data_IF_121628321551
#
_entry.id   IF_121628321551
#
_cell.length_a   1.000
_cell.length_b   1.000
_cell.length_c   1.000
_cell.angle_alpha   90.00
_cell.angle_beta   90.00
_cell.angle_gamma   90.00
#
_symmetry.space_group_name_H-M   'P 1'
#
loop_
_entity.id
_entity.type
_entity.pdbx_description
1 polymer ?
#
# COMPACT_ATOMS: atom_id res chain seq x y z
N UNK A 1 9.20 8.56 22.79
CA UNK A 1 9.76 7.56 22.27
C UNK A 1 9.02 5.64 22.18
N UNK A 2 9.35 5.26 21.40
CA UNK A 2 9.18 3.56 21.88
C UNK A 2 9.25 2.99 22.99
N UNK A 3 8.89 1.90 23.37
CA UNK A 3 9.43 0.98 24.93
C UNK A 3 11.18 0.23 24.49
N UNK A 4 11.12 0.10 25.31
CA UNK A 4 12.66 -0.64 25.71
C UNK A 4 11.99 -2.09 26.33
N UNK A 5 12.87 -2.93 26.04
CA UNK A 5 12.50 -4.38 26.54
C UNK A 5 13.58 -4.55 27.60
N UNK A 6 13.31 -4.81 28.82
CA UNK A 6 14.34 -5.02 30.02
C UNK A 6 14.37 -6.42 30.45
N UNK A 7 15.29 -7.39 30.45
CA UNK A 7 14.85 -8.50 31.17
C UNK A 7 16.28 -8.79 32.63
N UNK A 8 15.87 -9.14 33.98
CA UNK A 8 16.13 -10.11 34.98
C UNK A 8 16.06 -11.14 35.18
N UNK A 9 16.74 -11.94 35.90
CA UNK A 9 16.13 -13.55 36.49
C UNK A 9 15.73 -13.29 37.74
N UNK A 10 16.23 -11.79 38.60
CA UNK A 10 16.19 -11.36 39.73
C UNK A 10 14.01 -10.84 39.78
N UNK A 11 13.61 -11.47 40.70
CA UNK A 11 12.05 -10.86 40.94
C UNK A 11 12.55 -9.30 41.82
N UNK A 12 11.84 -8.24 40.99
CA UNK A 12 11.98 -7.09 41.55
C UNK A 12 10.90 -6.76 42.65
N UNK A 13 10.70 -5.85 43.47
CA UNK A 13 10.02 -5.30 44.53
C UNK A 13 9.34 -4.20 43.84
N UNK A 14 8.12 -4.40 43.49
CA UNK A 14 7.54 -2.75 43.41
C UNK A 14 7.09 -2.19 45.18
N UNK A 15 6.93 -0.63 44.99
CA UNK A 15 6.58 0.14 46.15
C UNK A 15 6.18 1.01 45.71
N UNK A 16 4.61 0.79 45.96
CA UNK A 16 3.18 1.87 45.46
C UNK A 16 4.19 3.24 46.18
N UNK A 17 4.00 4.07 45.39
CA UNK A 17 4.02 5.85 45.89
C UNK A 17 2.77 6.07 46.74
N UNK A 18 1.67 5.59 46.92
CA UNK A 18 0.44 6.10 47.77
C UNK A 18 -0.39 7.01 46.67
N UNK A 19 -1.42 6.82 46.60
CA UNK A 19 -2.56 8.16 45.30
C UNK A 19 -3.14 7.29 44.39
N UNK A 20 -3.47 6.25 44.44
CA UNK A 20 -4.48 5.12 43.37
C UNK A 20 -4.00 5.48 41.79
N UNK A 21 -2.79 5.36 41.87
CA UNK A 21 -2.38 5.96 40.01
C UNK A 21 -1.33 4.87 39.22
N UNK A 22 -0.99 3.91 40.27
CA UNK A 22 -0.27 2.61 40.02
C UNK A 22 1.11 2.97 39.65
N UNK A 23 1.56 4.32 40.33
CA UNK A 23 2.77 5.05 40.19
C UNK A 23 4.14 4.38 41.54
N UNK A 24 5.00 4.57 41.86
CA UNK A 24 5.97 3.60 42.45
C UNK A 24 7.27 3.48 42.27
N UNK A 25 7.97 3.29 43.07
CA UNK A 25 9.61 2.59 42.86
C UNK A 25 9.67 1.10 42.45
N UNK A 26 10.52 1.01 41.67
CA UNK A 26 10.59 -0.25 41.73
C UNK A 26 12.14 -0.74 42.06
N UNK A 27 12.73 -1.92 42.90
CA UNK A 27 13.43 -2.22 43.20
C UNK A 27 15.08 -2.42 42.03
N UNK A 28 16.05 -1.93 42.38
CA UNK A 28 17.35 -2.08 41.56
C UNK A 28 17.75 -3.69 41.49
N UNK A 29 17.79 -4.43 40.29
CA UNK A 29 18.58 -6.10 40.97
C UNK A 29 20.01 -5.66 41.04
N UNK A 30 20.31 -6.78 41.43
CA UNK A 30 22.17 -6.71 42.01
C UNK A 30 22.75 -6.70 40.44
N UNK A 31 21.94 -7.85 39.55
CA UNK A 31 22.89 -7.97 38.24
C UNK A 31 22.19 -7.12 37.04
N UNK A 32 22.72 -6.66 36.39
CA UNK A 32 22.46 -5.59 35.07
C UNK A 32 21.27 -6.31 34.28
N UNK A 33 20.42 -5.51 34.48
CA UNK A 33 19.38 -6.19 32.84
C UNK A 33 20.31 -6.17 31.54
N UNK A 34 19.92 -7.20 30.83
CA UNK A 34 19.32 -7.62 29.29
C UNK A 34 18.30 -7.19 28.76
N UNK A 35 19.19 -6.38 27.35
CA UNK A 35 18.81 -6.13 26.49
C UNK A 35 17.37 -6.52 25.74
N UNK A 36 16.56 -7.24 25.67
CA UNK A 36 15.72 -7.20 24.70
C UNK A 36 15.49 -7.14 23.45
N UNK A 37 15.21 -6.19 22.78
CA UNK A 37 14.48 -4.95 22.24
C UNK A 37 15.16 -3.42 22.80
N UNK A 38 15.02 -2.87 21.78
CA UNK A 38 15.58 -1.47 21.79
C UNK A 38 17.38 -0.76 21.52
N UNK A 39 17.99 -2.10 21.92
CA UNK A 39 19.07 -1.71 21.59
C UNK A 39 20.23 -0.09 21.24
N UNK A 40 19.66 -0.49 20.02
CA UNK A 40 19.72 0.91 19.20
C UNK A 40 19.41 2.39 19.90
N UNK A 41 18.12 2.48 20.62
CA UNK A 41 17.58 3.37 21.35
C UNK A 41 19.09 3.86 22.39
N UNK A 42 18.98 3.08 23.04
CA UNK A 42 19.65 3.26 24.16
C UNK A 42 21.30 3.54 23.63
N UNK A 43 21.43 3.09 22.86
CA UNK A 43 22.66 3.64 22.48
C UNK A 43 23.06 5.00 21.79
N UNK A 44 21.90 5.46 21.46
CA UNK A 44 21.79 6.61 20.37
C UNK A 44 21.42 7.42 22.01
N UNK A 45 20.46 6.96 22.65
CA UNK A 45 20.26 7.85 23.98
C UNK A 45 21.74 8.51 24.47
N UNK A 46 22.54 7.52 25.00
CA UNK A 46 24.05 7.56 25.45
C UNK A 46 24.89 8.73 24.18
N UNK A 47 24.54 8.16 22.97
CA UNK A 47 25.52 9.13 22.85
C UNK A 47 25.00 10.79 22.62
N UNK A 48 23.64 10.41 22.77
CA UNK A 48 22.91 11.90 22.34
C UNK A 48 23.48 12.73 24.33
N UNK A 49 23.55 11.92 25.28
CA UNK A 49 23.69 12.09 26.69
C UNK A 49 25.16 12.63 26.36
N UNK A 50 26.20 12.00 25.90
CA UNK A 50 27.29 12.86 25.70
C UNK A 50 27.72 14.01 24.89
N UNK A 51 26.74 14.40 23.99
CA UNK A 51 26.73 15.81 22.98
C UNK A 51 25.74 16.73 23.14
N UNK A 52 24.80 16.53 24.02
CA UNK A 52 23.65 17.13 24.85
C UNK A 52 23.49 17.11 26.14
N UNK A 53 24.16 17.04 27.38
CA UNK A 53 23.79 16.40 28.60
C UNK A 53 22.63 17.21 28.89
N UNK A 54 22.33 18.37 29.29
CA UNK A 54 21.37 19.32 30.26
C UNK A 54 19.84 19.01 28.91
N UNK A 55 20.02 18.74 27.76
CA UNK A 55 18.40 18.33 26.94
C UNK A 55 18.39 17.20 27.69
N UNK A 56 19.64 15.96 27.49
CA UNK A 56 18.84 14.77 27.30
C UNK A 56 18.70 14.41 28.72
N UNK A 57 19.01 14.89 29.90
CA UNK A 57 18.69 14.62 31.44
C UNK A 57 17.00 14.59 31.07
N UNK A 58 16.13 15.14 30.55
CA UNK A 58 14.56 15.57 30.64
C UNK A 58 14.17 14.26 29.99
N UNK A 59 15.25 13.59 28.85
CA UNK A 59 14.64 12.31 28.12
C UNK A 59 14.44 11.19 29.04
N UNK A 60 12.43 11.10 29.21
CA UNK A 60 12.38 9.90 30.14
C UNK A 60 12.16 8.73 28.78
N UNK A 61 12.46 7.47 28.89
CA UNK A 61 12.46 6.33 28.01
C UNK A 61 11.58 5.67 28.83
N UNK A 62 10.73 4.89 27.74
CA UNK A 62 9.44 4.39 28.26
C UNK A 62 10.21 2.72 28.54
N UNK A 63 10.05 1.90 29.40
CA UNK A 63 10.67 0.61 29.47
C UNK A 63 9.55 -0.31 29.99
N UNK A 64 10.02 -1.99 29.71
CA UNK A 64 9.15 -2.66 29.94
C UNK A 64 9.77 -3.72 30.81
N UNK A 65 10.10 -4.26 32.19
CA UNK A 65 10.95 -5.23 32.87
C UNK A 65 10.40 -6.49 32.92
N UNK A 66 10.42 -7.42 32.34
CA UNK A 66 10.45 -8.61 32.70
C UNK A 66 11.37 -9.19 33.47
N UNK A 67 11.20 -9.33 34.82
CA UNK A 67 11.23 -9.66 36.03
C UNK A 67 11.55 -11.54 36.90
N UNK A 68 12.34 -12.04 37.29
CA UNK A 68 11.94 -13.38 37.66
C UNK A 68 11.15 -14.37 37.06
N UNK A 69 11.91 -14.33 35.65
CA UNK A 69 12.05 -14.85 34.31
C UNK A 69 12.75 -16.01 33.45
N UNK A 70 13.37 -16.92 33.31
CA UNK A 70 14.24 -17.70 33.00
C UNK A 70 15.15 -17.34 31.40
N UNK A 71 16.23 -17.69 31.42
CA UNK A 71 17.05 -16.84 30.33
C UNK A 71 16.39 -17.48 29.47
N UNK A 72 16.16 -18.70 28.79
CA UNK A 72 15.03 -18.81 28.02
C UNK A 72 14.41 -18.10 27.14
N UNK A 73 13.30 -17.73 28.64
CA UNK A 73 12.44 -16.57 27.94
C UNK A 73 12.81 -15.48 27.13
N UNK A 74 14.05 -14.97 27.94
CA UNK A 74 14.52 -13.83 27.39
C UNK A 74 15.28 -14.06 26.00
N UNK A 75 15.90 -15.12 25.50
CA UNK A 75 16.01 -15.94 24.33
C UNK A 75 15.36 -15.96 22.93
N UNK A 76 14.49 -16.47 23.83
CA UNK A 76 13.06 -16.91 22.57
C UNK A 76 12.43 -15.17 22.28
N UNK A 77 12.16 -14.80 23.24
CA UNK A 77 11.22 -12.98 23.08
C UNK A 77 11.97 -12.25 22.30
N UNK A 78 14.04 -12.38 22.63
CA UNK A 78 14.58 -12.06 21.68
C UNK A 78 14.93 -12.20 20.09
N UNK A 79 14.71 -13.79 20.17
CA UNK A 79 14.58 -14.59 18.61
C UNK A 79 13.14 -14.14 17.86
N UNK A 80 12.41 -14.08 18.48
CA UNK A 80 10.81 -13.71 17.97
C UNK A 80 10.90 -12.41 17.59
N UNK A 81 11.54 -11.63 18.26
CA UNK A 81 10.91 -9.88 18.17
C UNK A 81 11.94 -9.43 16.96
N UNK A 82 13.43 -10.13 16.97
CA UNK A 82 14.13 -10.14 15.59
C UNK A 82 13.77 -10.97 14.42
N UNK A 83 13.53 -12.20 14.59
CA UNK A 83 12.96 -13.09 13.66
C UNK A 83 11.57 -12.87 12.67
N UNK A 84 10.62 -12.13 13.34
CA UNK A 84 9.28 -11.82 13.18
C UNK A 84 9.59 -10.26 13.37
N UNK A 85 10.42 -9.71 12.47
CA UNK A 85 9.83 -8.06 12.00
C UNK A 85 8.22 -8.61 11.08
N UNK A 86 8.00 -7.56 11.79
CA UNK A 86 6.23 -7.86 11.42
C UNK A 86 6.15 -6.60 10.39
N UNK A 87 6.71 -7.47 9.11
CA UNK A 87 6.69 -6.20 7.70
C UNK A 87 5.48 -5.36 7.69
N UNK A 88 4.88 -4.47 7.83
CA UNK A 88 3.97 -3.21 7.91
C UNK A 88 3.66 -3.39 6.21
N UNK A 89 2.37 -4.26 6.67
CA UNK A 89 1.46 -4.83 5.48
C UNK A 89 1.82 -3.27 4.49
N UNK A 90 1.76 -4.16 2.96
CA UNK A 90 1.90 -2.90 1.98
C UNK A 90 0.41 -1.81 1.73
N UNK A 91 -0.45 -2.72 2.19
CA UNK A 91 -1.62 -1.88 1.84
C UNK A 91 -1.87 -0.58 3.27
N UNK A 92 -1.76 -1.35 4.24
CA UNK A 92 -1.44 0.07 5.58
C UNK A 92 -0.60 1.17 5.40
N UNK A 93 0.90 0.61 4.69
CA UNK A 93 1.63 1.87 4.12
C UNK A 93 1.09 2.85 2.89
N UNK A 94 0.21 2.08 2.07
CA UNK A 94 -0.70 2.92 1.49
C UNK A 94 -1.36 4.45 2.13
N UNK A 95 -1.95 3.55 3.24
CA UNK A 95 -3.23 4.04 4.13
C UNK A 95 -2.48 5.24 4.36
N UNK A 96 -1.22 5.28 5.27
CA UNK A 96 -0.31 6.16 5.92
C UNK A 96 0.21 6.98 4.61
N UNK A 97 0.15 7.13 3.77
CA UNK A 97 0.99 7.81 2.63
C UNK A 97 -0.03 9.10 2.81
N UNK A 98 -1.59 8.88 3.11
CA UNK A 98 -2.17 10.01 3.04
C UNK A 98 -1.99 11.30 3.77
N UNK A 99 -1.62 10.53 5.33
CA UNK A 99 -2.03 10.94 6.48
C UNK A 99 -0.54 11.59 6.93
N UNK A 100 0.95 11.23 5.82
CA UNK A 100 2.12 11.43 6.90
C UNK A 100 2.82 12.44 6.12
N UNK A 101 3.49 13.40 6.74
CA UNK A 101 3.92 14.40 6.62
C UNK A 101 5.65 14.24 5.77
N UNK A 102 5.53 13.53 5.70
CA UNK A 102 7.25 12.86 5.23
C UNK A 102 6.91 11.55 4.40
N UNK A 103 6.05 11.13 3.70
CA UNK A 103 5.77 10.86 2.58
C UNK A 103 6.60 11.41 1.48
N UNK A 104 7.38 10.55 0.52
CA UNK A 104 7.21 11.52 -0.74
C UNK A 104 6.33 11.55 -1.48
N UNK A 105 6.44 12.94 -1.91
CA UNK A 105 5.13 13.58 -2.63
C UNK A 105 4.21 13.06 -3.86
N UNK A 106 5.27 11.94 -4.40
CA UNK A 106 4.70 11.01 -5.62
C UNK A 106 3.99 9.84 -5.09
N UNK A 107 4.47 9.92 -3.83
CA UNK A 107 3.76 8.59 -3.30
C UNK A 107 2.27 8.75 -2.72
N UNK A 108 2.06 10.40 -1.99
CA UNK A 108 1.06 10.79 -1.71
C UNK A 108 -0.03 11.07 -2.73
N UNK A 109 1.08 11.64 -3.66
CA UNK A 109 -0.38 11.75 -4.90
C UNK A 109 -0.98 10.68 -5.23
N UNK A 110 -0.22 9.74 -5.53
CA UNK A 110 -0.61 8.15 -6.24
C UNK A 110 -1.88 7.66 -5.52
N UNK A 111 -1.43 7.66 -3.80
CA UNK A 111 -2.14 7.94 -2.58
C UNK A 111 -4.17 7.92 -2.54
N UNK A 112 -3.54 9.08 -3.25
CA UNK A 112 -5.31 9.62 -3.37
C UNK A 112 -6.12 9.32 -4.24
N UNK A 113 -5.34 9.23 -5.22
CA UNK A 113 -5.95 8.10 -6.39
C UNK A 113 -6.57 7.08 -6.12
N UNK A 114 -5.64 6.45 -5.78
CA UNK A 114 -6.23 5.18 -5.32
C UNK A 114 -7.23 5.21 -3.96
N UNK A 115 -7.26 6.19 -3.20
CA UNK A 115 -7.90 6.47 -2.22
C UNK A 115 -9.71 6.75 -3.00
N UNK A 116 -9.77 7.86 -3.81
CA UNK A 116 -10.95 8.26 -4.49
C UNK A 116 -11.55 7.45 -5.60
N UNK A 117 -10.84 5.99 -5.90
CA UNK A 117 -11.10 5.17 -6.98
C UNK A 117 -11.59 4.34 -5.77
N UNK A 118 -11.50 3.72 -4.68
CA UNK A 118 -12.07 3.48 -3.87
C UNK A 118 -13.85 3.86 -3.02
N UNK A 119 -13.94 5.06 -2.60
CA UNK A 119 -14.97 5.81 -2.09
C UNK A 119 -15.71 6.45 -3.17
N UNK A 120 -15.41 6.77 -4.12
CA UNK A 120 -16.27 7.83 -5.18
C UNK A 120 -17.43 7.37 -5.16
N UNK A 121 -18.38 7.83 -5.90
CA UNK A 121 -19.75 6.47 -6.28
C UNK A 121 -19.59 6.91 -7.78
N UNK A 122 -19.27 7.71 -8.46
CA UNK A 122 -18.84 7.53 -9.87
C UNK A 122 -17.73 6.20 -10.14
N UNK A 123 -17.02 5.70 -9.30
CA UNK A 123 -15.69 5.30 -9.16
C UNK A 123 -16.69 3.38 -10.57
N UNK A 124 -16.31 2.77 -11.13
CA UNK A 124 -16.37 1.52 -11.47
C UNK A 124 -15.38 0.58 -10.42
N UNK A 125 -14.68 0.80 -9.90
CA UNK A 125 -13.98 0.46 -8.88
C UNK A 125 -13.99 0.48 -7.04
N UNK A 126 -15.27 1.27 -7.23
CA UNK A 126 -16.10 2.03 -5.88
C UNK A 126 -16.61 0.42 -4.53
N UNK A 127 -15.70 0.43 -3.97
CA UNK A 127 -15.67 -0.71 -2.81
C UNK A 127 -15.19 -2.24 -3.34
N UNK A 128 -14.92 -2.22 -4.50
CA UNK A 128 -13.88 -3.46 -4.93
C UNK A 128 -12.51 -3.67 -4.97
N UNK A 129 -11.96 -2.65 -4.46
CA UNK A 129 -10.72 -2.61 -3.96
C UNK A 129 -10.39 -3.37 -2.36
N UNK A 130 -9.51 -3.94 -2.23
CA UNK A 130 -9.54 -4.90 -1.21
C UNK A 130 -8.58 -4.34 -0.42
N UNK A 131 -8.56 -3.48 1.03
CA UNK A 131 -8.30 -2.59 1.95
C UNK A 131 -7.92 -3.58 3.42
N UNK A 132 -7.03 -3.77 4.25
CA UNK A 132 -7.15 -4.16 5.30
C UNK A 132 -7.85 -3.08 6.21
N UNK A 133 -8.53 -4.46 7.22
CA UNK A 133 -9.45 -3.70 8.33
C UNK A 133 -10.91 -3.50 7.51
N UNK A 134 -11.12 -3.90 5.81
CA UNK A 134 -12.53 -3.37 5.44
C UNK A 134 -13.43 -4.52 5.30
N UNK A 135 -14.67 -4.13 6.51
CA UNK A 135 -15.72 -4.85 6.02
C UNK A 135 -16.69 -5.01 4.94
N UNK A 136 -15.85 -4.83 3.24
CA UNK A 136 -16.35 -4.69 1.79
C UNK A 136 -17.24 -5.68 1.97
N UNK A 137 -18.68 -6.20 2.23
CA UNK A 137 -19.23 -7.25 1.59
C UNK A 137 -19.73 -7.64 0.39
N UNK A 138 -19.14 -6.64 -0.95
CA UNK A 138 -18.78 -6.80 -2.11
C UNK A 138 -17.38 -7.68 -2.57
N UNK A 139 -17.65 -8.24 -4.14
CA UNK A 139 -16.68 -8.74 -4.31
C UNK A 139 -15.46 -7.87 -4.81
N UNK A 140 -14.16 -8.65 -3.73
CA UNK A 140 -12.85 -7.78 -4.13
C UNK A 140 -12.32 -8.29 -5.64
N UNK A 141 -11.56 -7.22 -5.77
CA UNK A 141 -11.05 -7.29 -7.67
C UNK A 141 -9.90 -7.15 -7.58
N UNK A 142 -9.36 -6.83 -6.63
CA UNK A 142 -7.88 -5.73 -6.74
C UNK A 142 -7.09 -5.59 -5.36
N UNK A 143 -5.92 -6.26 -5.00
CA UNK A 143 -5.69 -5.54 -4.00
C UNK A 143 -4.84 -4.08 -3.43
N UNK A 144 -5.18 -2.80 -2.74
CA UNK A 144 -4.96 -1.85 -3.01
C UNK A 144 -3.47 -1.58 -3.27
N UNK A 145 -2.73 -2.42 -2.47
CA UNK A 145 -1.18 -2.51 -3.16
C UNK A 145 -0.71 -2.77 -4.21
N UNK A 146 -1.62 -3.45 -5.37
CA UNK A 146 -1.75 -3.81 -6.55
C UNK A 146 -1.69 -2.53 -7.55
N UNK A 147 -3.08 -1.78 -7.00
CA UNK A 147 -3.88 -1.21 -7.66
C UNK A 147 -2.42 0.41 -7.82
N UNK A 148 -2.15 0.49 -6.47
CA UNK A 148 -0.97 1.61 -6.10
C UNK A 148 0.39 1.56 -6.91
N UNK A 149 0.91 0.40 -6.88
CA UNK A 149 1.81 0.05 -7.73
C UNK A 149 1.98 0.14 -9.15
N UNK A 150 0.41 0.03 -9.88
CA UNK A 150 0.27 0.51 -11.06
C UNK A 150 -0.04 2.07 -11.33
N UNK A 151 -0.58 2.50 -10.61
CA UNK A 151 -1.24 3.86 -10.36
C UNK A 151 0.50 4.77 -10.05
N UNK A 152 1.06 4.11 -9.05
CA UNK A 152 2.39 4.97 -8.72
C UNK A 152 3.35 4.89 -9.79
N UNK A 153 3.96 3.66 -10.61
CA UNK A 153 4.35 3.19 -11.96
C UNK A 153 4.29 4.37 -12.43
N UNK A 154 2.79 4.81 -13.06
CA UNK A 154 2.50 5.89 -13.71
C UNK A 154 2.88 7.26 -13.44
N UNK A 155 2.62 7.38 -12.22
CA UNK A 155 2.68 9.12 -11.53
C UNK A 155 4.14 9.00 -11.18
N UNK A 156 5.09 7.94 -11.33
CA UNK A 156 6.50 8.06 -11.14
C UNK A 156 7.34 8.48 -12.59
N UNK A 157 6.26 8.13 -13.41
CA UNK A 157 7.02 8.29 -15.10
C UNK A 157 6.96 9.88 -15.06
N UNK A 158 6.05 10.01 -14.78
CA UNK A 158 5.25 11.20 -15.48
C UNK A 158 5.57 12.35 -14.03
N UNK A 159 6.27 11.87 -13.46
CA UNK A 159 6.51 13.37 -11.99
C UNK A 159 6.90 14.25 -12.20
N UNK A 160 8.10 14.52 -12.87
CA UNK A 160 8.87 15.99 -13.02
C UNK A 160 7.85 16.85 -14.00
N UNK A 161 6.51 16.54 -14.16
CA UNK A 161 5.36 16.85 -15.42
C UNK A 161 4.30 17.32 -14.58
N UNK A 162 4.19 16.20 -13.15
CA UNK A 162 3.44 16.72 -12.49
C UNK A 162 3.37 17.71 -11.37
N UNK A 163 4.97 17.55 -10.80
CA UNK A 163 5.59 18.46 -10.26
C UNK A 163 5.39 19.64 -10.71
N UNK A 164 5.77 20.09 -11.93
CA UNK A 164 5.68 21.29 -12.68
C UNK A 164 4.45 22.24 -12.77
N UNK A 165 3.30 21.31 -12.31
CA UNK A 165 2.10 21.61 -12.88
C UNK A 165 1.31 21.66 -11.41
N UNK A 166 2.43 21.80 -10.35
CA UNK A 166 2.12 22.14 -9.08
C UNK A 166 1.65 21.16 -7.86
N UNK A 167 1.73 19.82 -7.94
CA UNK A 167 1.68 18.24 -7.86
C UNK A 167 0.25 18.43 -6.59
N UNK A 168 -0.83 19.36 -6.71
CA UNK A 168 -1.57 19.60 -5.69
C UNK A 168 -3.01 18.60 -6.06
N UNK A 169 -3.95 18.65 -4.73
CA UNK A 169 -4.94 18.08 -5.11
C UNK A 169 -6.03 18.04 -6.37
N UNK A 170 -6.20 19.02 -6.73
CA UNK A 170 -6.58 19.25 -8.32
C UNK A 170 -6.28 18.68 -9.16
N UNK A 171 -5.12 18.12 -9.60
CA UNK A 171 -4.12 17.76 -10.59
C UNK A 171 -4.66 16.17 -10.32
N UNK A 172 -4.32 15.94 -8.92
CA UNK A 172 -4.51 14.54 -8.56
C UNK A 172 -6.58 14.03 -8.14
N UNK A 173 -7.23 14.67 -8.56
CA UNK A 173 -8.74 14.44 -8.93
C UNK A 173 -8.94 14.92 -10.40
N UNK A 174 -7.87 14.66 -11.17
CA UNK A 174 -8.04 14.80 -12.86
C UNK A 174 -7.04 13.65 -12.78
N UNK A 175 -6.15 13.08 -12.43
CA UNK A 175 -5.77 12.11 -12.57
C UNK A 175 -6.67 10.89 -12.44
N UNK A 176 -7.49 10.59 -10.96
CA UNK A 176 -8.74 10.17 -10.50
C UNK A 176 -9.71 10.15 -11.97
N UNK A 177 -10.15 11.42 -12.48
CA UNK A 177 -11.22 11.31 -13.04
C UNK A 177 -10.53 10.70 -14.59
N UNK A 178 -9.85 10.87 -15.18
CA UNK A 178 -8.74 9.86 -16.04
C UNK A 178 -8.99 8.38 -16.22
N UNK A 179 -9.12 7.97 -14.87
CA UNK A 179 -8.52 6.45 -14.34
C UNK A 179 -10.26 6.17 -14.47
N UNK A 180 -10.98 7.06 -13.87
CA UNK A 180 -12.41 6.55 -13.83
C UNK A 180 -13.15 6.35 -15.02
N UNK A 181 -12.92 7.62 -16.03
CA UNK A 181 -13.71 7.48 -17.66
C UNK A 181 -12.95 6.37 -18.23
N UNK A 182 -11.66 5.61 -18.24
CA UNK A 182 -11.04 4.53 -18.72
C UNK A 182 -12.05 3.44 -18.42
N UNK A 183 -11.63 3.59 -17.32
CA UNK A 183 -13.05 2.06 -16.50
C UNK A 183 -14.10 2.28 -16.93
N UNK A 184 -14.68 3.48 -17.01
CA UNK A 184 -16.00 3.37 -17.76
C UNK A 184 -16.21 3.00 -19.27
N UNK A 185 -14.86 3.22 -19.95
CA UNK A 185 -14.63 3.21 -21.35
C UNK A 185 -14.83 1.64 -21.43
N UNK A 186 -13.89 1.24 -20.50
CA UNK A 186 -14.08 -0.42 -20.70
C UNK A 186 -14.76 -1.35 -20.20
N UNK A 187 -15.59 -1.06 -19.11
CA UNK A 187 -17.08 -1.81 -18.57
C UNK A 187 -17.49 -1.71 -19.91
N UNK A 188 -17.67 -0.66 -20.70
CA UNK A 188 -19.06 -0.63 -22.08
C UNK A 188 -17.95 -1.66 -23.61
N UNK A 189 -16.61 -1.41 -23.14
CA UNK A 189 -16.21 -2.23 -24.21
C UNK A 189 -16.20 -3.86 -24.08
N UNK A 190 -16.38 -4.21 -22.62
CA UNK A 190 -15.98 -5.58 -22.11
C UNK A 190 -17.48 -6.12 -21.95
N UNK A 191 -18.73 -5.34 -22.14
CA UNK A 191 -20.30 -5.57 -22.01
C UNK A 191 -20.85 -6.67 -21.14
N UNK A 192 -21.13 -7.81 -20.95
CA UNK A 192 -21.40 -8.77 -20.49
C UNK A 192 -19.80 -9.61 -19.88
N UNK A 193 -18.91 -9.48 -19.72
CA UNK A 193 -17.82 -9.75 -19.69
C UNK A 193 -17.02 -8.82 -18.10
N UNK A 194 -17.73 -7.73 -18.23
CA UNK A 194 -17.47 -7.13 -16.80
C UNK A 194 -18.06 -7.62 -15.47
N UNK A 195 -17.01 -7.78 -14.39
CA UNK A 195 -18.09 -8.19 -13.64
C UNK A 195 -18.32 -9.78 -13.34
N UNK A 196 -18.45 -10.44 -14.35
CA UNK A 196 -19.34 -11.79 -14.62
C UNK A 196 -17.98 -12.93 -14.33
N UNK A 197 -18.65 -13.74 -13.54
CA UNK A 197 -17.60 -14.59 -12.48
C UNK A 197 -16.88 -15.62 -13.72
N UNK A 198 -17.69 -16.10 -15.07
CA UNK A 198 -17.18 -17.21 -15.83
C UNK A 198 -16.08 -16.30 -16.38
N UNK A 199 -15.40 -15.03 -16.60
CA UNK A 199 -14.22 -14.21 -17.07
C UNK A 199 -13.51 -13.49 -15.87
N UNK A 200 -12.14 -13.09 -17.07
CA UNK A 200 -11.42 -12.70 -16.01
C UNK A 200 -10.77 -11.46 -16.07
N UNK A 201 -11.67 -10.80 -16.67
CA UNK A 201 -11.99 -9.45 -17.29
C UNK A 201 -11.11 -8.13 -15.89
N UNK A 202 -12.28 -8.48 -14.75
CA UNK A 202 -12.35 -8.16 -13.84
C UNK A 202 -11.40 -8.52 -12.52
N UNK A 203 -10.60 -9.38 -13.00
CA UNK A 203 -9.44 -10.11 -11.69
C UNK A 203 -8.20 -9.31 -12.00
N UNK A 204 -7.09 -9.31 -10.97
CA UNK A 204 -6.41 -8.38 -10.78
C UNK A 204 -4.90 -8.57 -12.05
N UNK A 205 -4.87 -9.54 -12.46
CA UNK A 205 -4.12 -9.77 -13.51
C UNK A 205 -4.30 -8.89 -14.90
N UNK A 206 -5.96 -8.77 -15.17
CA UNK A 206 -6.60 -7.84 -16.25
C UNK A 206 -6.88 -6.47 -16.07
N UNK A 207 -6.70 -6.15 -15.05
CA UNK A 207 -7.24 -4.96 -14.71
C UNK A 207 -6.00 -4.19 -14.39
N UNK A 208 -4.45 -4.71 -13.60
CA UNK A 208 -2.68 -4.53 -14.19
C UNK A 208 -2.59 -4.10 -15.51
N UNK A 209 -3.31 -5.00 -16.37
CA UNK A 209 -2.83 -4.90 -17.75
C UNK A 209 -3.84 -3.69 -18.22
N UNK A 210 -5.12 -3.49 -18.15
CA UNK A 210 -5.82 -2.22 -18.70
C UNK A 210 -5.33 -0.64 -17.90
N UNK A 211 -4.75 -0.71 -16.76
CA UNK A 211 -3.91 0.06 -16.22
C UNK A 211 -2.86 0.51 -17.05
N UNK A 212 -2.17 -0.09 -17.46
CA UNK A 212 -1.29 -0.09 -18.32
C UNK A 212 -1.52 0.73 -19.33
N UNK A 213 -2.49 -0.19 -20.23
CA UNK A 213 -3.30 0.73 -21.70
C UNK A 213 -3.43 1.95 -21.18
N UNK A 214 -4.39 2.34 -20.14
CA UNK A 214 -4.81 3.96 -20.01
C UNK A 214 -3.86 4.75 -19.84
N UNK A 215 -2.01 3.99 -18.99
CA UNK A 215 -0.92 5.21 -19.23
C UNK A 215 -0.82 5.62 -20.66
N UNK A 216 -0.98 4.34 -21.94
CA UNK A 216 -0.49 4.67 -23.10
C UNK A 216 -1.69 5.54 -23.62
N UNK A 217 -2.78 5.36 -23.54
CA UNK A 217 -3.98 6.14 -24.12
C UNK A 217 -3.90 7.32 -23.83
N UNK A 218 -3.51 7.62 -22.38
CA UNK A 218 -3.93 9.12 -21.91
C UNK A 218 -2.41 10.07 -21.96
N UNK A 219 -1.45 9.75 -22.93
CA UNK A 219 -0.61 10.09 -23.61
C UNK A 219 -0.87 10.76 -24.99
N UNK A 220 -1.46 9.70 -25.58
CA UNK A 220 -1.62 9.79 -26.74
C UNK A 220 -3.15 10.69 -26.94
N UNK A 221 -3.80 10.91 -26.14
CA UNK A 221 -5.08 11.31 -25.92
C UNK A 221 -5.35 12.74 -25.16
N UNK A 222 -4.96 14.25 -26.47
CA UNK A 222 -4.94 15.45 -25.95
C UNK A 222 -6.18 16.11 -25.82
N UNK A 223 -7.51 15.45 -25.88
CA UNK A 223 -9.04 16.29 -26.30
C UNK A 223 -9.47 16.00 -25.10
N UNK A 224 -10.68 17.11 -24.91
CA UNK A 224 -11.53 17.38 -23.81
C UNK A 224 -11.83 16.44 -23.02
N UNK A 225 -12.21 16.86 -21.70
CA UNK A 225 -12.94 15.59 -20.76
C UNK A 225 -13.93 15.20 -20.91
N UNK A 226 -14.73 16.23 -21.62
CA UNK A 226 -16.25 15.72 -21.89
C UNK A 226 -16.74 14.52 -22.87
N UNK A 227 -15.76 14.48 -23.73
CA UNK A 227 -16.12 13.36 -24.63
C UNK A 227 -15.17 12.01 -24.60
N UNK A 228 -14.46 12.16 -23.49
CA UNK A 228 -13.40 11.18 -23.05
C UNK A 228 -14.04 9.88 -23.23
N UNK A 229 -15.15 9.40 -22.42
CA UNK A 229 -15.38 8.05 -22.17
C UNK A 229 -16.03 7.62 -23.18
N UNK A 230 -16.54 8.54 -24.11
CA UNK A 230 -16.95 8.08 -25.69
C UNK A 230 -15.68 7.53 -26.48
N UNK A 231 -14.92 8.39 -26.65
CA UNK A 231 -14.19 8.34 -27.38
C UNK A 231 -13.16 7.19 -27.51
N UNK A 232 -12.84 6.93 -25.86
CA UNK A 232 -12.23 5.90 -25.48
C UNK A 232 -13.03 4.12 -25.71
N UNK A 233 -14.61 4.46 -25.23
CA UNK A 233 -15.29 3.53 -25.61
C UNK A 233 -14.90 3.13 -27.04
N UNK A 234 -15.05 3.51 -27.71
CA UNK A 234 -14.73 3.57 -29.36
C UNK A 234 -13.53 3.08 -29.55
N UNK A 235 -12.66 3.55 -29.06
CA UNK A 235 -11.06 3.09 -29.11
C UNK A 235 -10.89 1.66 -28.35
N UNK A 236 -11.59 1.27 -27.46
CA UNK A 236 -11.76 -0.28 -26.49
C UNK A 236 -12.48 -1.16 -27.42
N UNK A 237 -13.66 -0.87 -28.19
CA UNK A 237 -14.78 -1.44 -29.14
C UNK A 237 -13.61 -2.83 -29.08
N UNK A 238 -12.93 -2.65 -30.00
CA UNK A 238 -12.36 -4.13 -29.85
C UNK A 238 -11.57 -5.55 -29.58
N UNK A 239 -12.23 -5.24 -27.66
CA UNK A 239 -11.70 -5.50 -26.94
C UNK A 239 -12.68 -6.87 -26.50
N UNK A 240 -14.51 -6.05 -27.01
CA UNK A 240 -15.55 -7.24 -26.93
C UNK A 240 -15.03 -8.51 -27.95
N UNK A 241 -14.75 -8.39 -29.23
CA UNK A 241 -13.87 -9.76 -29.62
C UNK A 241 -13.10 -10.65 -28.90
N UNK A 242 -12.49 -10.13 -28.15
CA UNK A 242 -11.24 -10.58 -27.12
C UNK A 242 -11.92 -11.44 -25.98
N UNK A 243 -13.72 -11.22 -25.93
CA UNK A 243 -13.75 -11.84 -24.29
C UNK A 243 -14.04 -13.18 -24.52
N UNK A 244 -14.29 -14.07 -25.59
CA UNK A 244 -14.20 -15.44 -25.40
C UNK A 244 -12.01 -15.59 -24.62
N UNK A 245 -11.45 -15.09 -24.76
CA UNK A 245 -10.27 -15.59 -24.21
C UNK A 245 -9.83 -14.97 -22.95
N UNK A 246 -10.55 -14.35 -23.00
CA UNK A 246 -10.71 -14.22 -21.38
C UNK A 246 -11.74 -15.20 -20.19
N UNK A 247 -12.53 -15.86 -20.87
CA UNK A 247 -13.23 -16.82 -20.03
C UNK A 247 -12.16 -17.82 -19.23
N UNK A 248 -13.05 -17.64 -17.71
CA UNK A 248 -11.97 -18.35 -16.76
C UNK A 248 -11.25 -19.94 -17.28
N UNK A 249 -12.43 -20.96 -17.83
CA UNK A 249 -12.18 -22.04 -18.43
C UNK A 249 -10.42 -22.14 -19.38
N UNK A 250 -9.75 -22.47 -19.34
CA UNK A 250 -8.48 -22.90 -20.14
C UNK A 250 -7.82 -20.98 -19.96
N UNK A 251 -8.24 -19.81 -19.26
CA UNK A 251 -6.97 -18.68 -19.58
C UNK A 251 -5.88 -18.65 -19.59
N UNK A 252 -5.64 -19.99 -18.20
CA UNK A 252 -3.79 -19.58 -18.15
C UNK A 252 -3.24 -20.29 -19.63
N UNK A 253 -3.75 -21.21 -20.79
CA UNK A 253 -3.36 -21.61 -21.41
C UNK A 253 -3.38 -20.72 -22.73
N UNK A 254 -4.46 -19.80 -23.23
CA UNK A 254 -4.29 -18.64 -23.72
C UNK A 254 -3.40 -17.75 -23.17
N UNK A 255 -2.90 -17.50 -22.07
CA UNK A 255 -2.28 -16.35 -21.55
C UNK A 255 -1.04 -16.91 -20.93
N UNK A 256 -0.15 -17.99 -21.32
CA UNK A 256 0.95 -18.63 -20.84
C UNK A 256 1.65 -17.44 -20.12
N UNK A 257 2.47 -17.75 -19.03
CA UNK A 257 3.67 -16.94 -19.11
C UNK A 257 4.05 -17.77 -17.09
N UNK A 258 5.57 -17.27 -17.14
CA UNK A 258 6.02 -18.04 -15.87
C UNK A 258 5.94 -17.35 -14.76
N UNK A 259 4.97 -16.55 -14.65
CA UNK A 259 4.80 -15.60 -13.38
C UNK A 259 3.33 -14.47 -13.75
N UNK A 260 2.78 -13.97 -12.71
CA UNK A 260 2.36 -12.93 -13.25
C UNK A 260 2.55 -11.22 -13.73
N UNK A 261 3.80 -11.35 -13.46
CA UNK A 261 4.57 -10.12 -14.40
C UNK A 261 4.10 -9.97 -15.55
N UNK A 262 4.74 -11.11 -16.33
CA UNK A 262 4.50 -11.63 -17.49
C UNK A 262 3.16 -11.65 -18.46
N UNK A 263 2.41 -12.68 -17.24
CA UNK A 263 1.06 -12.47 -17.98
C UNK A 263 0.46 -11.05 -18.01
N UNK A 264 0.43 -10.36 -16.86
CA UNK A 264 0.05 -8.87 -17.03
C UNK A 264 0.66 -7.88 -18.42
N UNK A 265 2.02 -8.62 -18.49
CA UNK A 265 2.59 -7.81 -20.28
C UNK A 265 2.14 -8.90 -21.36
N UNK A 266 1.75 -9.59 -21.32
CA UNK A 266 1.09 -10.51 -22.46
C UNK A 266 -0.03 -9.69 -22.71
N UNK A 267 -1.16 -9.80 -21.72
CA UNK A 267 -2.21 -9.52 -21.53
C UNK A 267 -2.43 -7.20 -22.05
N UNK A 268 -1.22 -6.86 -21.33
CA UNK A 268 -1.49 -5.93 -22.29
C UNK A 268 -1.17 -5.29 -23.26
N UNK A 269 -0.28 -6.31 -23.76
CA UNK A 269 0.26 -6.22 -25.27
C UNK A 269 -1.18 -6.74 -26.56
N UNK A 270 -1.53 -8.08 -26.10
CA UNK A 270 -2.99 -8.28 -26.45
C UNK A 270 -3.95 -7.18 -26.41
N UNK A 271 -4.45 -6.00 -25.37
CA UNK A 271 -5.00 -5.22 -25.29
C UNK A 271 -4.81 -3.75 -26.19
N UNK A 272 -3.66 -3.30 -26.05
CA UNK A 272 -2.81 -2.64 -27.14
C UNK A 272 -3.26 -2.78 -28.15
N UNK A 273 -2.69 -3.85 -28.89
CA UNK A 273 -2.79 -4.30 -30.27
C UNK A 273 -3.93 -4.37 -30.66
N UNK A 274 -5.35 -4.74 -29.99
CA UNK A 274 -6.79 -4.80 -30.45
C UNK A 274 -7.33 -3.31 -30.69
N UNK A 275 -6.66 -2.20 -29.78
CA UNK A 275 -7.02 -1.05 -29.31
C UNK A 275 -6.45 -0.30 -30.27
N UNK A 276 -5.13 -0.95 -31.35
CA UNK A 276 -4.33 -0.17 -31.78
C UNK A 276 -3.44 1.02 -31.43
N UNK A 277 -2.92 0.76 -29.91
CA UNK A 277 -2.47 1.93 -29.14
C UNK A 277 -0.93 1.83 -29.30
N UNK A 278 -0.31 2.92 -29.17
CA UNK A 278 0.92 2.62 -29.37
C UNK A 278 1.57 2.59 -27.92
N UNK A 279 2.10 1.44 -27.38
CA UNK A 279 3.26 1.08 -26.89
C UNK A 279 3.87 1.93 -26.46
N UNK A 280 4.59 2.92 -25.30
CA UNK A 280 5.98 3.74 -25.10
C UNK A 280 6.43 2.80 -24.22
#
# INVERSE_FOLDING_TARGET
PGSVLLFTHEKLRFQNAGGGGGTGHLSEPQSKFLIIDGQHRLAALRFYLQSQPEEASTIRVPCMIFDGRSEDFAAEMFVIINSTPTRINKSHLVDLYERVSWAAPDRKFASRIVASLYVEADSPLRYRINRLGGRSQKDKWILQAELFNEIYRWVKRDWRRIQNAGGGARLADQYYATVRDFFKAAERAWGEGWGHASYMVVRPVTLKAMLRVLSDLAREDAEPESARVGRWGERLAPWADLLPSFKVAGFYERFPARGEVERVARIHRELLKAAKITST
#
